data_IF_479302098533
#
_entry.id   IF_479302098533
#
_cell.length_a   1.000
_cell.length_b   1.000
_cell.length_c   1.000
_cell.angle_alpha   90.00
_cell.angle_beta   90.00
_cell.angle_gamma   90.00
#
_symmetry.space_group_name_H-M   'P 1'
#
loop_
_entity.id
_entity.type
_entity.pdbx_description
1 polymer ?
#
# COMPACT_ATOMS: atom_id res chain seq x y z
N UNK A 1 75.46 32.84 41.09
CA UNK A 1 73.71 33.04 41.10
C UNK A 1 73.50 32.83 39.26
N UNK A 2 72.64 31.60 39.05
CA UNK A 2 71.91 30.74 38.84
C UNK A 2 70.53 31.16 38.86
N UNK A 3 69.65 31.52 37.96
CA UNK A 3 68.31 31.57 37.95
C UNK A 3 67.68 30.58 37.79
N UNK A 4 66.86 29.87 37.89
CA UNK A 4 66.06 28.77 37.70
C UNK A 4 65.02 29.03 36.26
N UNK A 5 65.15 28.34 35.32
CA UNK A 5 64.51 28.26 34.25
C UNK A 5 62.85 28.22 34.49
N UNK A 6 62.24 28.91 33.35
CA UNK A 6 60.57 28.49 34.14
C UNK A 6 60.08 27.20 33.24
N UNK A 7 59.54 26.27 33.90
CA UNK A 7 58.85 25.24 32.98
C UNK A 7 57.83 25.68 32.67
N UNK A 8 56.86 24.93 31.11
CA UNK A 8 55.68 25.20 30.48
C UNK A 8 55.11 24.39 31.12
N UNK A 9 54.19 24.60 30.77
CA UNK A 9 52.74 23.74 31.18
C UNK A 9 52.45 23.04 30.81
N UNK A 10 51.95 21.69 30.91
CA UNK A 10 51.77 20.60 29.86
C UNK A 10 50.83 20.98 28.75
N UNK A 11 50.81 20.73 27.62
CA UNK A 11 49.70 20.57 26.52
C UNK A 11 48.92 19.54 26.53
N UNK A 12 47.52 19.91 27.35
CA UNK A 12 46.68 18.86 27.30
C UNK A 12 45.80 18.81 25.34
N UNK A 13 46.21 17.47 24.86
CA UNK A 13 46.16 16.91 23.72
C UNK A 13 44.38 16.62 23.72
N UNK A 14 43.09 17.41 23.29
CA UNK A 14 42.09 17.16 23.44
C UNK A 14 42.01 15.29 23.02
N UNK A 15 40.83 14.64 23.89
CA UNK A 15 40.53 13.22 23.37
C UNK A 15 39.68 12.98 22.32
N UNK A 16 39.89 12.62 21.16
CA UNK A 16 39.24 11.90 20.03
C UNK A 16 37.49 11.73 20.25
N UNK A 17 36.97 12.22 20.15
CA UNK A 17 35.68 11.98 19.99
C UNK A 17 34.47 12.82 20.12
N UNK A 18 34.57 14.08 20.64
CA UNK A 18 34.04 14.74 21.19
C UNK A 18 33.09 15.78 19.95
N UNK A 19 31.74 15.57 19.39
CA UNK A 19 31.53 16.44 18.37
C UNK A 19 31.24 17.77 19.19
N UNK A 20 31.82 18.92 18.38
CA UNK A 20 31.70 20.48 19.05
C UNK A 20 29.99 20.79 19.44
N UNK A 21 29.65 21.58 20.06
CA UNK A 21 28.05 22.00 20.43
C UNK A 21 27.88 23.06 19.32
N UNK A 22 26.87 22.68 18.29
CA UNK A 22 26.47 23.96 17.69
C UNK A 22 26.20 23.45 15.99
N UNK A 23 26.86 22.05 15.78
CA UNK A 23 26.82 21.24 14.45
C UNK A 23 25.50 20.67 14.32
N UNK A 24 24.56 21.33 13.29
CA UNK A 24 23.54 20.54 12.83
C UNK A 24 24.11 19.09 12.45
N UNK A 25 23.86 17.85 12.94
CA UNK A 25 24.12 16.80 12.75
C UNK A 25 23.28 16.79 10.80
N UNK A 26 24.00 17.26 9.90
CA UNK A 26 23.53 16.68 8.43
C UNK A 26 23.84 15.33 8.77
N UNK A 27 22.38 14.41 7.94
CA UNK A 27 22.51 13.72 6.38
C UNK A 27 21.50 12.49 7.55
N UNK A 28 20.89 12.60 8.11
CA UNK A 28 19.53 11.46 8.49
C UNK A 28 17.94 12.64 8.09
N UNK A 29 17.55 12.06 6.94
CA UNK A 29 16.31 12.66 6.50
C UNK A 29 15.13 12.63 7.82
N UNK A 30 14.48 13.75 8.44
CA UNK A 30 13.67 13.40 9.26
C UNK A 30 12.57 12.41 8.66
N UNK A 31 12.63 11.20 9.70
CA UNK A 31 11.83 10.37 9.25
C UNK A 31 10.00 10.86 9.14
N UNK A 32 9.54 11.81 9.69
CA UNK A 32 8.32 12.41 8.66
C UNK A 32 8.92 13.09 7.71
N UNK A 33 9.80 13.57 7.22
CA UNK A 33 9.55 13.82 5.97
C UNK A 33 9.31 12.48 4.90
N UNK A 34 10.47 11.67 5.16
CA UNK A 34 10.46 10.37 4.17
C UNK A 34 8.97 9.99 4.69
N UNK A 35 7.75 9.48 5.87
CA UNK A 35 6.90 9.31 5.73
C UNK A 35 5.90 10.16 4.72
N UNK A 36 6.16 11.59 4.45
CA UNK A 36 5.27 12.77 3.55
C UNK A 36 5.69 12.07 2.24
N UNK A 37 7.12 11.46 1.68
CA UNK A 37 7.70 11.15 0.55
C UNK A 37 6.46 9.94 0.34
N UNK A 38 6.41 9.08 1.40
CA UNK A 38 5.90 7.64 0.43
C UNK A 38 4.04 8.15 0.13
N UNK A 39 3.85 9.28 1.47
CA UNK A 39 2.40 9.05 1.22
C UNK A 39 2.25 10.06 -0.05
N UNK A 40 3.35 10.75 -0.79
CA UNK A 40 3.38 11.51 -2.20
C UNK A 40 3.44 10.83 -3.03
N UNK A 41 4.26 9.74 -3.02
CA UNK A 41 4.25 8.78 -3.85
C UNK A 41 2.57 8.20 -4.70
N UNK A 42 2.22 7.84 -3.39
CA UNK A 42 0.90 7.21 -3.44
C UNK A 42 -0.39 7.95 -3.72
N UNK A 43 -0.37 9.42 -3.19
CA UNK A 43 -1.16 10.57 -3.75
C UNK A 43 -0.72 11.23 -5.62
N UNK A 44 0.76 10.91 -6.43
CA UNK A 44 0.74 10.78 -7.26
C UNK A 44 -0.25 9.74 -8.23
N UNK A 45 -0.04 8.52 -7.53
CA UNK A 45 -0.77 7.50 -8.79
C UNK A 45 -2.31 7.82 -8.09
N UNK A 46 -2.76 8.28 -7.27
CA UNK A 46 -4.06 8.13 -6.75
C UNK A 46 -4.48 9.88 -7.04
N UNK A 47 -4.35 10.47 -7.76
CA UNK A 47 -4.13 12.00 -7.48
C UNK A 47 -6.46 12.48 -7.06
N UNK A 48 -7.07 11.61 -7.86
CA UNK A 48 -8.50 11.54 -6.94
C UNK A 48 -8.49 11.56 -5.76
N UNK A 49 -7.93 11.17 -4.78
CA UNK A 49 -7.63 11.06 -3.17
C UNK A 49 -7.57 12.46 -2.97
N UNK A 50 -7.01 13.21 -3.43
CA UNK A 50 -7.43 14.98 -2.99
C UNK A 50 -8.69 15.59 -3.19
N UNK A 51 -9.21 14.79 -3.69
CA UNK A 51 -11.28 15.66 -3.59
C UNK A 51 -12.15 14.20 -2.59
N UNK A 52 -11.54 13.12 -2.96
CA UNK A 52 -12.44 12.06 -1.98
C UNK A 52 -11.94 12.07 -0.57
N UNK A 53 -10.17 12.18 0.22
CA UNK A 53 -10.38 12.85 1.69
C UNK A 53 -11.43 14.00 2.03
N UNK A 54 -11.85 14.27 1.63
CA UNK A 54 -12.74 15.28 2.10
C UNK A 54 -13.84 14.75 2.86
N UNK A 55 -14.21 13.58 2.49
CA UNK A 55 -15.40 12.39 2.93
C UNK A 55 -14.56 11.25 4.16
N UNK A 56 -13.17 11.43 4.64
CA UNK A 56 -12.77 10.95 5.61
C UNK A 56 -12.14 11.81 6.87
N UNK A 57 -12.92 11.45 7.88
CA UNK A 57 -13.01 11.69 9.28
C UNK A 57 -11.28 12.63 9.35
N UNK A 58 -10.85 13.89 9.66
CA UNK A 58 -9.97 14.21 9.63
C UNK A 58 -8.72 13.86 10.53
N UNK A 59 -9.29 13.48 11.70
CA UNK A 59 -8.25 12.25 12.70
C UNK A 59 -7.78 11.00 11.92
N UNK A 60 -8.47 10.73 10.98
CA UNK A 60 -8.11 9.19 9.72
C UNK A 60 -7.31 9.58 8.95
N UNK A 61 -7.56 10.63 7.99
CA UNK A 61 -6.26 11.08 7.25
C UNK A 61 -5.36 10.38 7.09
N UNK A 62 -4.56 11.12 7.92
CA UNK A 62 -2.99 10.89 7.88
C UNK A 62 -3.05 8.63 7.93
N UNK A 63 -3.78 8.21 8.83
CA UNK A 63 -3.76 6.77 8.43
C UNK A 63 -4.24 6.29 7.67
N UNK A 64 -4.86 6.44 7.20
CA UNK A 64 -5.38 6.22 6.12
C UNK A 64 -5.11 6.25 4.64
N UNK A 65 -3.76 7.24 4.65
CA UNK A 65 -2.96 7.58 3.30
C UNK A 65 -1.77 6.64 3.63
N UNK A 66 -1.32 6.59 4.78
CA UNK A 66 0.21 5.86 5.05
C UNK A 66 -0.50 3.76 5.14
N UNK A 67 -1.83 3.52 5.41
CA UNK A 67 -2.13 2.35 5.41
C UNK A 67 -2.33 2.39 3.65
N UNK A 68 -2.68 3.19 2.77
CA UNK A 68 -2.96 2.66 0.91
C UNK A 68 -1.86 2.61 0.66
N UNK A 69 -0.68 3.72 1.34
CA UNK A 69 0.67 3.91 0.55
C UNK A 69 1.26 2.22 0.99
N UNK A 70 1.19 1.66 1.79
CA UNK A 70 1.48 0.28 2.43
C UNK A 70 1.15 -0.66 1.62
N UNK A 71 -0.36 -0.89 1.17
CA UNK A 71 -0.81 -1.89 0.07
C UNK A 71 -0.25 -1.16 -1.04
N UNK A 72 -0.10 0.09 -1.72
CA UNK A 72 0.99 0.30 -2.26
C UNK A 72 2.10 -0.44 -2.63
N UNK A 73 3.05 -0.28 -1.54
CA UNK A 73 4.61 -0.62 -1.46
C UNK A 73 4.41 -2.55 -1.44
N UNK A 74 3.65 -3.12 -1.13
CA UNK A 74 3.54 -4.53 -1.24
C UNK A 74 3.06 -4.78 -2.27
N UNK A 75 2.19 -4.39 -3.31
CA UNK A 75 1.56 -4.55 -3.98
C UNK A 75 2.66 -4.29 -5.51
N UNK A 76 3.41 -3.08 -5.22
CA UNK A 76 4.56 -2.77 -6.42
C UNK A 76 5.29 -4.05 -6.25
N UNK A 77 5.90 -4.47 -4.68
CA UNK A 77 6.66 -5.26 -5.16
C UNK A 77 6.60 -6.65 -5.32
N UNK A 78 4.96 -7.21 -5.37
CA UNK A 78 4.44 -8.36 -6.04
C UNK A 78 4.64 -8.50 -7.66
N UNK A 79 3.88 -7.19 -7.51
CA UNK A 79 3.75 -7.15 -9.40
C UNK A 79 4.10 -6.35 -9.86
N UNK A 80 5.54 -5.46 -9.43
CA UNK A 80 6.07 -4.15 -10.54
C UNK A 80 7.62 -5.38 -10.87
N UNK A 81 7.68 -4.39 -12.47
CA UNK A 81 9.15 -4.82 -12.60
C UNK A 81 9.19 -5.73 -13.35
N UNK A 82 9.73 -6.26 -14.64
CA UNK A 82 10.13 -7.25 -15.13
C UNK A 82 11.12 -8.75 -14.31
N UNK A 83 11.97 -8.27 -13.62
CA UNK A 83 12.65 -9.08 -12.43
C UNK A 83 11.89 -9.42 -11.17
N UNK A 84 11.73 -10.94 -11.01
CA UNK A 84 10.93 -11.14 -9.47
C UNK A 84 11.48 -11.00 -8.16
N UNK A 85 12.87 -11.08 -8.54
CA UNK A 85 13.92 -11.36 -7.26
C UNK A 85 14.16 -9.99 -6.54
N UNK A 86 13.65 -8.48 -6.77
CA UNK A 86 14.08 -7.73 -5.81
C UNK A 86 12.66 -7.86 -5.15
N UNK A 87 11.81 -7.75 -6.03
CA UNK A 87 10.33 -7.83 -5.17
C UNK A 87 10.09 -8.92 -4.18
N UNK A 88 10.47 -10.03 -4.55
CA UNK A 88 10.55 -11.35 -3.70
C UNK A 88 11.60 -10.88 -2.01
N UNK A 89 12.60 -10.33 -2.38
CA UNK A 89 13.76 -10.07 -1.40
C UNK A 89 12.59 -8.52 -0.22
N UNK A 90 12.09 -7.65 -1.19
CA UNK A 90 11.16 -6.46 -0.55
C UNK A 90 10.14 -7.16 0.36
N UNK A 91 9.49 -8.08 -0.20
CA UNK A 91 8.44 -8.62 0.28
C UNK A 91 8.98 -9.70 1.69
N UNK A 92 9.53 -10.32 1.87
CA UNK A 92 10.55 -11.14 3.21
C UNK A 92 10.59 -9.89 3.87
N UNK A 93 11.50 -9.04 3.15
CA UNK A 93 11.76 -8.04 4.00
C UNK A 93 10.45 -7.31 4.83
N UNK A 94 9.32 -6.93 4.56
CA UNK A 94 8.73 -6.42 4.97
C UNK A 94 7.75 -7.64 5.97
N UNK A 95 7.85 -9.05 5.47
CA UNK A 95 7.13 -9.62 6.60
C UNK A 95 7.89 -9.57 7.79
N UNK A 96 9.34 -9.29 7.60
CA UNK A 96 10.28 -8.82 8.95
C UNK A 96 10.02 -7.92 9.75
N UNK A 97 9.41 -6.48 8.54
CA UNK A 97 8.96 -5.54 9.23
C UNK A 97 7.91 -5.51 9.89
N UNK A 98 6.96 -6.11 9.53
CA UNK A 98 5.58 -6.27 9.71
C UNK A 98 5.16 -7.43 11.88
N UNK A 99 5.98 -7.95 11.40
CA UNK A 99 6.19 -9.32 12.88
C UNK A 99 7.26 -8.30 13.96
N UNK A 100 7.96 -7.08 12.90
CA UNK A 100 8.66 -6.48 14.19
C UNK A 100 7.87 -5.55 14.81
N UNK A 101 6.69 -4.70 14.46
CA UNK A 101 5.96 -3.59 14.60
C UNK A 101 4.94 -4.42 15.93
N UNK A 102 4.71 -5.63 16.39
CA UNK A 102 4.67 -6.50 17.37
C UNK A 102 5.77 -5.79 18.73
N UNK A 103 6.26 -5.78 18.44
CA UNK A 103 8.20 -6.10 19.13
C UNK A 103 8.48 -4.68 19.50
N UNK A 104 7.61 -3.01 18.78
CA UNK A 104 8.12 -2.17 19.14
C UNK A 104 9.34 -1.56 18.30
N UNK A 105 9.34 -3.06 17.14
CA UNK A 105 10.74 -2.23 16.42
C UNK A 105 10.00 -1.86 15.22
N UNK A 106 10.64 -0.95 14.43
CA UNK A 106 10.40 -0.33 13.37
C UNK A 106 11.48 0.12 12.64
N UNK A 107 11.65 0.14 11.56
CA UNK A 107 12.69 0.85 10.42
C UNK A 107 11.37 1.52 9.46
N UNK A 108 10.99 0.79 8.86
CA UNK A 108 10.03 1.72 7.74
C UNK A 108 9.39 3.43 8.44
N UNK A 109 9.69 4.18 7.36
CA UNK A 109 8.72 5.60 7.53
C UNK A 109 7.53 5.33 7.85
N UNK A 110 6.85 4.52 6.93
CA UNK A 110 5.36 4.25 7.23
C UNK A 110 5.06 3.74 8.69
N UNK A 111 5.77 3.03 9.27
CA UNK A 111 5.89 2.72 10.37
C UNK A 111 5.41 4.06 11.82
N UNK A 112 6.12 4.82 11.44
CA UNK A 112 5.29 6.14 12.05
C UNK A 112 4.51 5.91 12.55
N UNK A 113 3.26 6.08 11.56
CA UNK A 113 2.07 5.98 11.80
C UNK A 113 1.35 4.79 11.82
N UNK A 114 1.70 3.71 11.31
CA UNK A 114 0.66 2.59 11.32
C UNK A 114 1.23 1.81 12.54
N UNK A 115 2.56 1.98 13.17
CA UNK A 115 3.10 0.26 13.85
C UNK A 115 2.47 0.63 15.27
N UNK A 116 1.71 1.44 15.69
CA UNK A 116 1.19 2.44 17.18
C UNK A 116 -0.53 1.96 17.06
N UNK A 117 -0.82 1.25 16.05
CA UNK A 117 -2.25 1.03 15.71
C UNK A 117 -2.22 -0.03 15.87
N UNK A 118 -3.29 -0.73 17.07
CA UNK A 118 -3.64 -1.82 17.22
C UNK A 118 -4.25 -2.73 16.17
N UNK A 119 -3.69 -2.97 15.27
CA UNK A 119 -4.22 -3.77 13.84
C UNK A 119 -3.45 -5.04 13.80
N UNK A 120 -4.36 -6.06 13.11
CA UNK A 120 -3.57 -7.59 12.80
C UNK A 120 -2.57 -7.80 12.02
N UNK A 121 -1.15 -6.67 12.50
CA UNK A 121 0.10 -6.43 11.44
C UNK A 121 0.51 -8.06 10.99
N UNK A 122 0.44 -9.29 11.89
CA UNK A 122 1.04 -10.38 12.12
C UNK A 122 0.10 -11.42 10.49
N UNK A 123 -1.13 -10.71 10.57
CA UNK A 123 -1.91 -11.58 9.62
C UNK A 123 -1.81 -11.37 8.46
N UNK A 124 -1.11 -10.13 7.98
CA UNK A 124 -0.72 -9.30 6.96
C UNK A 124 0.60 -9.87 6.92
N UNK A 125 1.76 -9.78 7.39
CA UNK A 125 2.75 -10.31 7.08
C UNK A 125 2.72 -11.82 6.88
N UNK A 126 1.77 -12.76 7.39
CA UNK A 126 1.53 -14.34 7.12
C UNK A 126 0.74 -14.35 6.00
N UNK A 127 0.39 -13.19 5.14
CA UNK A 127 -0.37 -13.32 3.64
C UNK A 127 0.58 -13.22 2.32
N UNK A 128 1.61 -12.24 3.49
CA UNK A 128 2.78 -11.85 1.79
C UNK A 128 3.47 -12.85 1.07
N UNK A 129 3.27 -14.24 1.43
CA UNK A 129 3.96 -15.39 1.12
C UNK A 129 2.75 -15.58 -0.55
N UNK A 130 1.42 -15.61 -0.37
CA UNK A 130 0.29 -15.33 -0.91
C UNK A 130 0.50 -14.87 -2.35
N UNK A 131 0.53 -13.48 -1.65
CA UNK A 131 1.17 -12.42 -2.52
C UNK A 131 2.22 -12.24 -3.52
N UNK A 132 3.28 -12.48 -3.15
CA UNK A 132 4.42 -13.33 -4.07
C UNK A 132 3.94 -14.24 -5.20
N UNK A 133 3.56 -15.48 -4.36
CA UNK A 133 3.00 -15.96 -5.33
C UNK A 133 2.02 -15.89 -6.78
N UNK A 134 1.00 -14.85 -6.23
CA UNK A 134 -0.12 -14.54 -7.19
C UNK A 134 0.80 -13.56 -8.59
N UNK A 135 1.65 -13.40 -8.54
CA UNK A 135 2.91 -13.18 -9.46
C UNK A 135 2.80 -13.37 -10.87
N UNK A 136 2.19 -15.02 -10.75
CA UNK A 136 2.68 -16.00 -11.55
C UNK A 136 0.67 -15.67 -12.29
N UNK A 137 1.01 -16.00 -13.77
CA UNK A 137 0.04 -16.02 -13.98
C UNK A 137 -1.37 -16.93 -14.12
N UNK A 138 -2.68 -16.74 -13.23
CA UNK A 138 -3.35 -17.99 -12.76
C UNK A 138 -4.08 -18.63 -13.63
N UNK A 139 -5.10 -19.66 -13.78
CA UNK A 139 -5.60 -20.87 -14.66
C UNK A 139 -6.75 -20.31 -15.17
N UNK A 140 -7.12 -19.89 -14.14
CA UNK A 140 -8.95 -18.95 -13.93
C UNK A 140 -8.88 -18.56 -12.97
N UNK A 141 -10.09 -17.54 -13.43
CA UNK A 141 -11.00 -16.81 -12.09
C UNK A 141 -10.91 -17.10 -10.89
N UNK A 142 -11.26 -18.16 -10.70
CA UNK A 142 -11.57 -18.55 -9.01
C UNK A 142 -10.09 -18.57 -8.42
N UNK A 143 -8.98 -19.24 -8.89
CA UNK A 143 -7.57 -19.11 -8.83
C UNK A 143 -7.18 -17.74 -8.82
N UNK A 144 -7.36 -16.78 -9.56
CA UNK A 144 -7.20 -15.66 -9.14
C UNK A 144 -7.69 -15.11 -8.09
N UNK A 145 -9.11 -15.20 -7.90
CA UNK A 145 -9.74 -14.45 -6.35
C UNK A 145 -9.01 -15.21 -5.03
N UNK A 146 -8.82 -16.73 -5.19
CA UNK A 146 -8.28 -17.54 -4.21
C UNK A 146 -6.96 -17.15 -3.68
N UNK A 147 -5.92 -17.08 -4.43
CA UNK A 147 -4.79 -16.92 -4.13
C UNK A 147 -4.86 -15.56 -4.06
N UNK A 148 -5.70 -14.41 -3.68
CA UNK A 148 -5.81 -13.24 -2.80
C UNK A 148 -6.27 -13.32 -1.59
N UNK A 149 -7.26 -14.27 -1.87
CA UNK A 149 -7.90 -14.15 -0.37
C UNK A 149 -7.45 -14.39 1.41
N UNK A 150 -6.34 -14.68 1.32
CA UNK A 150 -5.61 -14.46 3.04
C UNK A 150 -5.34 -12.91 2.76
N UNK A 151 -4.43 -12.24 1.63
CA UNK A 151 -4.34 -10.74 1.72
C UNK A 151 -5.32 -10.00 2.25
N UNK A 152 -6.95 -10.59 0.96
CA UNK A 152 -7.99 -9.50 1.41
C UNK A 152 -8.96 -9.72 2.76
N UNK A 153 -8.29 -10.57 3.53
CA UNK A 153 -8.77 -10.84 4.67
C UNK A 153 -8.11 -10.50 5.43
N UNK A 154 -6.87 -10.26 5.39
CA UNK A 154 -5.51 -9.16 6.17
C UNK A 154 -6.20 -8.16 6.46
N UNK A 155 -6.34 -7.61 5.13
CA UNK A 155 -6.66 -5.96 4.74
C UNK A 155 -7.50 -5.50 5.25
N UNK A 156 -8.95 -6.36 5.35
CA UNK A 156 -10.13 -5.88 5.71
C UNK A 156 -9.92 -5.97 7.12
N UNK A 157 -9.57 -7.31 8.01
CA UNK A 157 -9.18 -6.80 9.50
C UNK A 157 -8.45 -5.78 9.87
N UNK A 158 -7.40 -5.46 9.53
CA UNK A 158 -6.95 -4.07 9.51
C UNK A 158 -7.92 -2.69 9.34
N UNK A 159 -8.45 -2.57 7.82
CA UNK A 159 -9.35 -1.63 7.61
C UNK A 159 -9.83 -1.73 9.06
N UNK A 160 -11.23 -2.17 9.08
CA UNK A 160 -12.02 -2.48 10.57
C UNK A 160 -10.79 -2.06 11.55
N UNK A 161 -9.89 -2.42 11.75
CA UNK A 161 -9.34 -1.87 13.14
C UNK A 161 -9.08 -0.43 13.58
N UNK A 162 -8.67 -0.11 11.71
CA UNK A 162 -7.96 1.42 12.09
C UNK A 162 -9.07 2.63 11.99
N UNK A 163 -10.46 2.08 11.60
CA UNK A 163 -11.67 3.06 10.61
C UNK A 163 -12.83 2.66 11.56
N UNK A 164 -13.02 1.29 11.76
CA UNK A 164 -14.41 0.77 12.05
C UNK A 164 -14.25 1.87 13.80
N UNK A 165 -15.75 2.59 14.27
CA UNK A 165 -15.69 2.79 15.05
C UNK A 165 -16.76 1.50 16.26
N UNK A 166 -17.07 0.65 15.56
CA UNK A 166 -17.82 -0.60 16.51
C UNK A 166 -17.25 -2.07 15.94
N UNK A 167 -15.80 -2.50 16.62
CA UNK A 167 -15.44 -3.79 16.55
C UNK A 167 -16.01 -4.63 16.10
N UNK A 168 -16.09 -5.77 15.10
CA UNK A 168 -16.40 -6.85 15.27
C UNK A 168 -17.31 -7.87 14.38
N UNK A 169 -18.03 -6.71 12.86
CA UNK A 169 -18.58 -7.22 11.88
C UNK A 169 -18.07 -6.60 10.65
N UNK A 170 -17.43 -7.33 10.01
CA UNK A 170 -16.62 -7.06 8.99
C UNK A 170 -17.87 -7.73 7.76
N UNK A 171 -18.54 -6.81 7.01
CA UNK A 171 -19.73 -7.24 5.87
C UNK A 171 -19.07 -8.02 5.33
N UNK A 172 -20.24 -9.34 4.30
CA UNK A 172 -19.67 -10.32 4.00
C UNK A 172 -19.04 -9.98 2.65
N UNK A 173 -19.67 -8.82 2.16
CA UNK A 173 -18.86 -7.95 0.67
C UNK A 173 -17.85 -7.12 0.95
N UNK A 174 -16.72 -7.38 2.45
CA UNK A 174 -15.92 -6.23 2.72
C UNK A 174 -14.32 -6.93 2.04
N UNK A 175 -14.19 -8.54 1.75
CA UNK A 175 -13.44 -9.09 1.40
C UNK A 175 -13.42 -9.03 -0.17
N UNK A 176 -14.39 -9.31 -1.11
CA UNK A 176 -14.73 -9.80 -1.96
C UNK A 176 -14.36 -8.16 -2.75
N UNK A 177 -14.70 -7.18 -2.18
CA UNK A 177 -14.19 -5.40 -2.54
C UNK A 177 -12.83 -5.35 -2.52
N UNK A 178 -12.03 -6.13 -1.63
CA UNK A 178 -10.42 -5.60 -1.41
C UNK A 178 -10.07 -6.79 -2.55
N UNK A 179 -10.42 -7.74 -2.48
CA UNK A 179 -9.85 -9.03 -4.19
C UNK A 179 -10.45 -8.11 -5.21
N UNK A 180 -11.21 -7.09 -5.73
CA UNK A 180 -11.30 -7.14 -7.03
C UNK A 180 -10.72 -5.87 -7.50
N UNK A 181 -10.26 -4.94 -6.70
CA UNK A 181 -9.37 -3.75 -6.31
C UNK A 181 -7.93 -4.29 -6.28
N UNK A 182 -7.65 -5.16 -5.85
CA UNK A 182 -6.26 -6.11 -5.96
C UNK A 182 -6.14 -6.34 -7.29
N UNK A 183 -7.06 -7.04 -8.09
CA UNK A 183 -6.96 -7.45 -9.29
C UNK A 183 -6.70 -6.40 -10.10
N UNK A 184 -7.42 -5.76 -10.05
CA UNK A 184 -7.49 -4.69 -10.79
C UNK A 184 -5.93 -3.79 -10.46
N UNK A 185 -5.49 -3.76 -9.48
CA UNK A 185 -4.56 -3.02 -9.06
C UNK A 185 -3.25 -3.67 -9.84
N UNK A 186 -3.33 -5.17 -9.86
CA UNK A 186 -2.42 -5.97 -10.72
C UNK A 186 -2.49 -5.80 -12.46
N UNK A 187 -3.40 -5.75 -12.93
CA UNK A 187 -3.80 -5.68 -14.22
C UNK A 187 -3.37 -4.27 -14.29
N UNK A 188 -3.72 -2.98 -13.96
CA UNK A 188 -2.73 -2.14 -14.21
C UNK A 188 -1.04 -2.44 -13.94
N UNK A 189 -0.32 -3.09 -13.41
CA UNK A 189 1.15 -3.36 -13.06
C UNK A 189 1.73 -4.55 -14.03
N UNK A 190 0.86 -5.47 -14.17
CA UNK A 190 0.85 -6.40 -15.43
C UNK A 190 0.73 -6.54 -16.38
N UNK A 191 -0.32 -5.61 -17.06
CA UNK A 191 -1.35 -5.52 -18.16
C UNK A 191 -1.58 -7.23 -18.52
N UNK A 192 -1.50 -7.38 -19.92
CA UNK A 192 -1.79 -8.72 -20.07
C UNK A 192 -1.48 -10.12 -19.35
N UNK A 193 -0.44 -10.21 -18.37
CA UNK A 193 0.16 -10.93 -17.88
C UNK A 193 -0.78 -11.17 -16.48
N UNK A 194 -1.42 -10.03 -15.91
CA UNK A 194 -2.38 -10.63 -15.10
C UNK A 194 -4.10 -11.08 -15.23
N UNK A 195 -4.01 -11.52 -16.74
CA UNK A 195 -5.02 -11.75 -17.44
C UNK A 195 -4.95 -13.68 -17.18
N UNK A 196 -6.37 -14.29 -16.44
CA UNK A 196 -5.88 -15.44 -16.50
C UNK A 196 -6.22 -16.27 -17.58
N UNK A 197 -5.31 -17.25 -17.66
CA UNK A 197 -5.26 -18.14 -19.31
C UNK A 197 -6.23 -18.06 -19.49
N UNK A 198 -7.81 -18.82 -18.65
CA UNK A 198 -8.79 -18.89 -19.42
C UNK A 198 -10.01 -18.12 -19.94
N UNK A 199 -9.24 -16.76 -19.60
CA UNK A 199 -10.08 -15.49 -20.49
C UNK A 199 -9.17 -15.47 -21.78
N UNK A 200 -7.53 -15.32 -21.54
CA UNK A 200 -6.88 -15.44 -23.04
C UNK A 200 -7.34 -16.20 -24.27
N UNK A 201 -7.56 -17.86 -23.72
CA UNK A 201 -8.10 -18.65 -24.56
C UNK A 201 -9.58 -18.29 -24.79
N UNK A 202 -10.41 -17.58 -24.49
CA UNK A 202 -11.46 -17.32 -24.67
C UNK A 202 -11.38 -15.83 -25.72
N UNK A 203 -10.65 -14.78 -25.63
CA UNK A 203 -10.78 -13.85 -25.75
C UNK A 203 -10.12 -14.33 -27.42
N UNK A 204 -9.07 -15.26 -27.64
CA UNK A 204 -8.60 -15.43 -28.90
C UNK A 204 -9.56 -16.64 -29.51
N UNK A 205 -10.93 -16.76 -29.08
CA UNK A 205 -11.64 -17.39 -29.88
C UNK A 205 -12.40 -16.66 -30.61
N UNK A 206 -12.71 -15.12 -30.17
CA UNK A 206 -13.41 -14.26 -30.72
C UNK A 206 -12.54 -13.13 -31.00
N UNK A 207 -12.81 -13.00 -32.49
CA UNK A 207 -11.78 -11.69 -32.93
C UNK A 207 -12.55 -10.28 -32.82
N UNK A 208 -12.21 -9.63 -31.91
CA UNK A 208 -12.03 -8.05 -31.87
C UNK A 208 -11.79 -7.73 -30.46
N UNK A 209 -11.79 -8.12 -29.00
CA UNK A 209 -11.82 -7.37 -27.92
C UNK A 209 -10.51 -8.16 -27.25
N UNK A 210 -9.26 -7.30 -27.02
CA UNK A 210 -8.68 -7.74 -26.31
C UNK A 210 -8.73 -9.14 -24.43
N UNK A 211 -7.99 -9.36 -24.71
CA UNK A 211 -7.91 -10.47 -23.10
C UNK A 211 -8.36 -9.41 -22.19
N UNK A 212 -7.22 -8.44 -21.99
CA UNK A 212 -7.55 -7.56 -20.77
C UNK A 212 -8.98 -6.78 -20.54
N UNK A 213 -9.81 -6.46 -21.80
CA UNK A 213 -10.53 -6.08 -21.76
C UNK A 213 -11.86 -6.82 -21.37
N UNK A 214 -11.74 -7.96 -21.95
CA UNK A 214 -12.57 -9.28 -21.45
C UNK A 214 -12.44 -9.14 -19.56
N UNK A 215 -11.41 -9.39 -19.10
CA UNK A 215 -11.34 -9.12 -17.89
C UNK A 215 -11.35 -8.43 -16.97
N UNK A 216 -11.57 -7.32 -17.53
CA UNK A 216 -11.92 -5.98 -16.68
C UNK A 216 -13.43 -6.03 -16.52
N UNK A 217 -13.93 -6.66 -17.60
CA UNK A 217 -15.13 -6.76 -17.73
C UNK A 217 -15.89 -8.04 -16.89
N UNK A 218 -15.09 -9.36 -17.13
CA UNK A 218 -15.69 -9.86 -15.42
C UNK A 218 -15.07 -9.68 -14.23
N UNK A 219 -14.51 -9.20 -14.13
CA UNK A 219 -13.94 -8.14 -12.78
C UNK A 219 -15.17 -7.28 -12.31
N UNK A 220 -15.94 -6.29 -13.16
CA UNK A 220 -16.68 -5.24 -12.96
C UNK A 220 -17.78 -6.22 -12.49
N UNK A 221 -17.97 -7.36 -13.45
CA UNK A 221 -19.38 -8.11 -13.17
C UNK A 221 -19.04 -8.79 -11.69
N UNK A 222 -17.83 -9.27 -10.99
CA UNK A 222 -17.58 -9.55 -9.76
C UNK A 222 -17.92 -8.77 -8.29
N UNK A 223 -18.07 -7.55 -8.89
CA UNK A 223 -17.61 -6.26 -8.18
C UNK A 223 -18.62 -6.29 -7.28
N UNK A 224 -18.50 -6.01 -5.76
CA UNK A 224 -19.75 -5.96 -5.22
C UNK A 224 -20.51 -4.69 -5.30
N UNK A 225 -21.60 -4.79 -4.67
CA UNK A 225 -22.38 -3.47 -4.82
C UNK A 225 -22.33 -2.34 -3.71
N UNK A 226 -21.88 -3.17 -2.50
CA UNK A 226 -21.24 -2.26 -1.72
C UNK A 226 -19.90 -2.65 -1.28
N UNK A 227 -18.94 -1.46 -1.56
CA UNK A 227 -17.26 -0.94 -1.78
C UNK A 227 -16.72 -1.46 -0.81
N UNK A 228 -17.05 -1.91 0.25
CA UNK A 228 -15.98 -2.25 1.38
C UNK A 228 -16.92 -1.86 2.78
N UNK A 229 -16.15 -1.79 3.85
CA UNK A 229 -16.71 -1.81 5.42
C UNK A 229 -16.27 -0.72 5.80
N UNK A 230 -14.96 -0.04 5.77
CA UNK A 230 -14.75 1.79 6.32
C UNK A 230 -14.96 2.23 5.42
N UNK A 231 -15.15 3.77 5.55
CA UNK A 231 -14.89 4.95 4.81
C UNK A 231 -13.90 4.87 4.02
N UNK A 232 -12.96 5.00 4.19
CA UNK A 232 -11.48 5.25 3.23
C UNK A 232 -11.58 3.68 2.92
N UNK A 233 -12.09 2.57 2.92
CA UNK A 233 -12.15 1.74 1.99
C UNK A 233 -12.63 1.78 0.58
N UNK A 234 -14.52 2.18 1.30
CA UNK A 234 -14.91 2.34 0.13
C UNK A 234 -15.21 3.38 -0.71
N UNK A 235 -14.29 4.37 -0.75
CA UNK A 235 -13.36 5.54 -1.37
C UNK A 235 -12.90 4.92 -2.50
N UNK A 236 -11.39 4.33 -1.71
CA UNK A 236 -10.74 4.07 -2.65
C UNK A 236 -11.36 2.85 -3.57
N UNK A 237 -12.27 2.14 -3.45
CA UNK A 237 -12.72 0.44 -4.03
C UNK A 237 -13.20 1.45 -4.95
N UNK A 238 -14.56 2.61 -4.63
CA UNK A 238 -15.11 3.49 -5.30
C UNK A 238 -14.48 4.09 -6.85
N UNK A 239 -13.46 4.35 -6.03
CA UNK A 239 -12.32 5.06 -7.41
C UNK A 239 -11.66 4.25 -8.61
N UNK A 240 -11.37 3.00 -7.66
CA UNK A 240 -10.87 1.88 -8.57
C UNK A 240 -12.10 1.42 -9.54
N UNK A 241 -13.04 1.02 -9.24
CA UNK A 241 -13.95 0.27 -9.53
C UNK A 241 -13.96 1.28 -11.19
N UNK A 242 -14.72 2.95 -11.01
CA UNK A 242 -14.77 3.87 -11.88
C UNK A 242 -14.05 3.84 -12.67
N UNK A 243 -12.66 4.20 -12.49
CA UNK A 243 -11.46 3.54 -13.31
C UNK A 243 -11.66 2.54 -13.96
N UNK A 244 -11.17 1.22 -13.48
CA UNK A 244 -11.92 0.32 -14.31
C UNK A 244 -13.16 -0.02 -15.71
N UNK A 245 -14.36 0.76 -15.06
CA UNK A 245 -15.32 0.98 -15.72
C UNK A 245 -14.75 1.84 -17.52
N UNK A 246 -14.23 2.92 -17.30
CA UNK A 246 -14.00 3.69 -17.92
C UNK A 246 -12.85 3.45 -19.15
N UNK A 247 -12.45 1.61 -18.64
CA UNK A 247 -11.64 1.17 -19.78
C UNK A 247 -10.09 1.33 -19.88
N UNK A 248 -9.33 2.12 -19.19
CA UNK A 248 -8.15 2.79 -18.76
C UNK A 248 -8.02 2.82 -17.17
N UNK A 249 -8.14 1.65 -16.44
CA UNK A 249 -7.27 1.72 -14.67
C UNK A 249 -6.11 2.88 -14.68
N UNK A 250 -5.38 3.04 -16.00
CA UNK A 250 -3.92 3.46 -15.20
C UNK A 250 -4.33 5.16 -15.30
N UNK A 251 -5.43 5.32 -16.00
CA UNK A 251 -5.58 6.84 -16.67
C UNK A 251 -6.22 7.42 -14.83
N UNK A 252 -6.35 8.93 -14.61
CA UNK A 252 -6.48 9.22 -13.42
C UNK A 252 -8.06 9.65 -14.18
N UNK A 253 -8.97 9.80 -13.19
CA UNK A 253 -10.41 10.54 -13.15
C UNK A 253 -10.29 11.78 -13.50
N UNK A 254 -11.55 12.41 -14.16
CA UNK A 254 -11.59 14.10 -14.08
C UNK A 254 -12.04 14.43 -12.33
N UNK A 255 -11.67 15.30 -11.72
CA UNK A 255 -12.00 15.74 -10.62
C UNK A 255 -13.55 15.68 -10.61
N UNK A 256 -14.75 15.76 -11.04
CA UNK A 256 -15.84 15.80 -10.93
C UNK A 256 -16.21 14.37 -10.97
N UNK A 257 -15.63 13.44 -11.71
CA UNK A 257 -16.03 12.09 -11.99
C UNK A 257 -15.43 11.28 -10.13
N UNK A 258 -14.02 12.15 -10.06
CA UNK A 258 -13.90 11.14 -9.01
C UNK A 258 -14.27 12.15 -7.72
N UNK A 259 -15.32 13.28 -7.63
CA UNK A 259 -16.29 13.29 -6.39
C UNK A 259 -17.09 12.91 -6.39
N UNK A 260 -17.80 12.20 -7.44
CA UNK A 260 -18.97 11.35 -7.89
C UNK A 260 -19.17 10.25 -7.23
N UNK A 261 -17.86 9.84 -8.07
CA UNK A 261 -17.47 8.42 -7.48
C UNK A 261 -16.80 8.28 -6.07
N UNK A 262 -16.41 9.18 -5.06
CA UNK A 262 -16.38 9.28 -3.89
C UNK A 262 -17.51 9.26 -3.08
N UNK A 263 -18.24 10.24 -3.70
CA UNK A 263 -19.57 10.60 -2.74
C UNK A 263 -20.42 9.22 -2.93
N UNK A 264 -20.76 8.89 -3.47
CA UNK A 264 -21.41 7.51 -4.05
C UNK A 264 -20.34 5.91 -3.10
N UNK A 265 -18.93 5.63 -3.24
CA UNK A 265 -18.62 5.41 -2.03
C UNK A 265 -18.87 5.73 -0.65
N UNK A 266 -18.91 7.26 -0.18
CA UNK A 266 -18.85 7.05 0.74
C UNK A 266 -20.72 6.83 1.82
N UNK A 267 -21.55 6.60 0.74
CA UNK A 267 -22.97 6.82 1.24
C UNK A 267 -23.03 5.31 1.08
N UNK A 268 -22.18 4.70 0.64
CA UNK A 268 -22.51 3.06 0.23
C UNK A 268 -22.12 2.59 1.56
#
# INVERSE_FOLDING_TARGET
>A
MNAPAAEDPPHQHPAPGQPAPGQPVQGQPNQEQALQDFAGKWRARWPEWSVAEVFVPRAQRGVAVAWAALQQELTDAAWGGTDALPGEAKLGWWMEELQGWRQGRRRHPLGLALQRQDAPWAALAASLPGLRDSRERPGDRGEAFDGLLPLAQACAAIDAALFDPVPGQLPETAVPAIQSSLLEARLVLQGDAAVPLSVVARAMARPGEGAAVEWSRELLAQWPERFGATVPRRLWTALAHTRLQRGDAARPLSPWTALLAAWRGARN
#
